data_IF_740487621828
#
_entry.id   IF_740487621828
#
_cell.length_a   1.000
_cell.length_b   1.000
_cell.length_c   1.000
_cell.angle_alpha   90.00
_cell.angle_beta   90.00
_cell.angle_gamma   90.00
#
_symmetry.space_group_name_H-M   'P 1'
#
loop_
_entity.id
_entity.type
_entity.pdbx_description
1 polymer ?
#
# COMPACT_ATOMS: atom_id res chain seq x y z
N UNK A 1 25.45 -25.69 -5.85
CA UNK A 1 25.40 -25.05 -4.56
C UNK A 1 26.62 -23.59 -4.99
N UNK A 2 25.76 -22.59 -5.18
CA UNK A 2 27.15 -21.30 -5.21
C UNK A 2 26.73 -20.91 -3.48
N UNK A 3 27.37 -21.09 -2.69
CA UNK A 3 27.89 -21.03 -1.44
C UNK A 3 28.12 -19.30 -1.40
N UNK A 4 26.87 -18.64 -0.98
CA UNK A 4 27.21 -17.08 -0.50
C UNK A 4 27.76 -17.17 0.71
N UNK A 5 28.96 -15.83 0.73
CA UNK A 5 29.74 -15.68 1.40
C UNK A 5 29.12 -15.64 2.47
N UNK A 6 29.43 -16.46 3.81
CA UNK A 6 29.29 -16.42 5.25
C UNK A 6 29.24 -14.85 5.69
N UNK A 7 28.53 -14.61 6.59
CA UNK A 7 28.86 -12.99 7.41
C UNK A 7 29.19 -13.44 8.99
N UNK A 8 30.40 -13.20 9.08
CA UNK A 8 30.89 -13.51 10.42
C UNK A 8 30.96 -12.14 11.36
N UNK A 9 29.98 -12.34 11.71
CA UNK A 9 29.75 -11.25 13.08
C UNK A 9 30.50 -11.56 14.20
N UNK A 10 31.62 -10.05 14.21
CA UNK A 10 32.49 -10.19 15.47
C UNK A 10 32.24 -10.09 16.75
N UNK A 11 32.65 -10.47 17.72
CA UNK A 11 32.07 -10.37 19.05
C UNK A 11 32.36 -9.35 19.84
N UNK A 12 31.38 -8.40 18.96
CA UNK A 12 31.05 -7.24 19.81
C UNK A 12 30.30 -7.24 21.06
N UNK A 13 31.10 -6.50 21.79
CA UNK A 13 30.59 -6.17 23.30
C UNK A 13 29.58 -5.10 23.98
N UNK A 14 29.40 -4.00 23.03
CA UNK A 14 29.23 -2.49 23.08
C UNK A 14 28.41 -2.23 21.73
N UNK A 15 27.55 -1.43 21.49
CA UNK A 15 26.69 -0.89 20.53
C UNK A 15 26.29 0.63 20.84
N UNK A 16 26.73 1.22 20.42
CA UNK A 16 26.57 2.93 20.80
C UNK A 16 26.40 3.56 19.32
N UNK A 17 25.71 4.84 19.25
CA UNK A 17 26.05 5.39 18.18
C UNK A 17 24.51 6.05 17.53
N UNK A 18 24.21 6.74 16.65
CA UNK A 18 22.85 7.30 15.82
C UNK A 18 23.05 6.58 14.54
N UNK A 19 21.82 5.96 13.78
CA UNK A 19 21.35 6.18 12.77
C UNK A 19 20.05 6.60 11.75
N UNK A 20 20.15 6.78 11.21
CA UNK A 20 18.72 7.41 9.96
C UNK A 20 18.19 6.66 9.51
N UNK A 21 17.11 6.24 9.84
CA UNK A 21 15.65 4.76 9.28
C UNK A 21 16.20 5.54 7.81
N UNK A 22 15.94 4.26 6.66
CA UNK A 22 15.46 4.36 5.93
C UNK A 22 14.20 4.61 5.72
N UNK A 23 13.22 5.14 4.35
CA UNK A 23 11.92 5.21 4.62
C UNK A 23 10.90 3.98 4.44
N UNK A 24 10.22 4.26 4.90
CA UNK A 24 9.22 2.46 5.52
C UNK A 24 8.74 2.23 3.85
N UNK A 25 9.18 0.61 4.10
CA UNK A 25 8.19 0.36 2.14
C UNK A 25 6.62 0.54 2.69
N UNK A 26 5.66 0.14 3.87
CA UNK A 26 4.62 -0.01 3.87
C UNK A 26 4.18 1.74 3.71
N UNK A 27 4.39 2.72 3.82
CA UNK A 27 4.06 4.46 3.64
C UNK A 27 4.60 4.23 1.83
N UNK A 28 5.93 4.38 1.84
CA UNK A 28 6.05 4.18 0.36
C UNK A 28 5.10 3.74 -0.98
N UNK A 29 5.09 3.03 -0.75
CA UNK A 29 3.86 1.92 -1.69
C UNK A 29 2.28 2.54 -1.65
N UNK A 30 2.04 2.91 -0.32
CA UNK A 30 0.88 3.46 0.00
C UNK A 30 1.02 4.78 -0.46
N UNK A 31 1.48 5.92 -0.19
CA UNK A 31 1.93 7.30 -0.43
C UNK A 31 2.07 7.49 -2.46
N UNK A 32 2.74 6.23 -2.74
CA UNK A 32 3.11 6.32 -4.44
C UNK A 32 1.42 5.89 -4.83
N UNK A 33 0.58 5.21 -4.37
CA UNK A 33 -0.94 4.89 -5.24
C UNK A 33 -1.68 6.18 -4.94
N UNK A 34 -1.55 6.51 -3.77
CA UNK A 34 -2.24 7.89 -3.33
C UNK A 34 -2.09 9.13 -4.41
N UNK A 35 -0.73 9.10 -4.22
CA UNK A 35 -0.26 10.34 -5.15
C UNK A 35 -0.68 10.02 -6.76
N UNK A 36 -0.46 9.66 -7.42
CA UNK A 36 -0.70 8.83 -8.12
C UNK A 36 -2.64 8.90 -8.27
N UNK A 37 -2.91 8.24 -7.19
CA UNK A 37 -4.98 8.37 -7.38
C UNK A 37 -5.29 10.05 -7.56
N UNK A 38 -4.54 11.05 -7.13
CA UNK A 38 -4.79 12.33 -6.90
C UNK A 38 -4.83 13.16 -7.96
N UNK A 39 -5.17 14.93 -7.44
CA UNK A 39 -5.31 15.43 -8.50
C UNK A 39 -3.80 16.39 -8.16
N UNK A 40 -3.26 16.84 -8.73
CA UNK A 40 -2.18 17.43 -8.74
C UNK A 40 -0.54 16.85 -8.95
N UNK A 41 0.11 17.61 -8.53
CA UNK A 41 1.82 16.74 -8.05
C UNK A 41 2.36 16.84 -6.65
N UNK A 42 2.54 15.36 -6.56
CA UNK A 42 3.13 15.10 -5.31
C UNK A 42 4.82 14.72 -5.15
N UNK A 43 5.28 15.91 -4.06
CA UNK A 43 7.09 14.96 -4.31
C UNK A 43 6.85 14.38 -3.15
N UNK A 44 7.24 13.33 -3.34
CA UNK A 44 7.72 12.33 -2.06
C UNK A 44 9.15 12.80 -1.99
N UNK A 45 9.66 12.68 -0.60
CA UNK A 45 10.81 12.69 0.12
C UNK A 45 11.56 11.45 0.80
N UNK A 46 12.17 10.92 1.07
CA UNK A 46 12.55 9.85 1.64
C UNK A 46 11.91 8.24 1.48
N UNK A 47 11.66 8.56 0.12
CA UNK A 47 11.13 7.37 -0.64
C UNK A 47 12.25 6.03 -0.24
N UNK A 48 11.48 4.88 0.26
CA UNK A 48 12.21 3.60 -0.02
C UNK A 48 12.77 2.95 -1.40
N UNK A 49 13.92 3.08 -1.54
CA UNK A 49 14.41 2.19 -2.76
C UNK A 49 14.48 0.86 -2.64
N UNK A 50 13.63 0.26 -3.03
CA UNK A 50 13.34 -1.09 -2.47
C UNK A 50 13.01 -1.73 -3.70
N UNK A 51 12.64 -3.76 -3.93
CA UNK A 51 12.05 -4.38 -5.16
C UNK A 51 10.76 -4.14 -5.09
N UNK A 52 10.28 -3.90 -3.52
CA UNK A 52 8.79 -3.71 -3.70
C UNK A 52 8.66 -2.03 -4.25
N UNK A 53 9.05 -1.43 -3.94
CA UNK A 53 8.40 0.05 -4.34
C UNK A 53 9.00 0.11 -5.62
N UNK A 54 10.27 -0.05 -6.18
CA UNK A 54 10.16 -0.60 -7.34
C UNK A 54 9.42 -1.24 -8.79
N UNK A 55 8.99 -2.21 -7.95
CA UNK A 55 7.52 -2.54 -8.61
C UNK A 55 6.22 -2.08 -8.73
N UNK A 56 6.25 -1.24 -7.67
CA UNK A 56 5.11 -0.08 -7.90
C UNK A 56 5.34 0.98 -8.62
N UNK A 57 6.62 1.37 -8.58
CA UNK A 57 6.59 2.41 -9.56
C UNK A 57 6.62 2.20 -11.07
N UNK A 58 7.30 1.12 -11.05
CA UNK A 58 6.86 0.30 -12.61
C UNK A 58 5.64 0.29 -13.32
N UNK A 59 4.79 -0.41 -12.36
CA UNK A 59 3.65 -0.77 -12.59
C UNK A 59 2.80 0.75 -12.50
N UNK A 60 2.78 1.59 -12.10
CA UNK A 60 2.09 3.08 -12.19
C UNK A 60 2.98 3.91 -13.74
N UNK A 61 3.95 3.96 -14.03
CA UNK A 61 4.15 4.16 -15.42
C UNK A 61 3.66 3.31 -16.50
N UNK A 62 3.82 1.80 -16.21
CA UNK A 62 3.00 0.88 -17.36
C UNK A 62 1.00 1.73 -17.29
N UNK A 63 0.69 2.14 -16.07
CA UNK A 63 -0.31 2.52 -16.65
C UNK A 63 -0.52 4.29 -16.88
N UNK A 64 0.71 4.45 -17.55
CA UNK A 64 0.39 6.08 -17.98
C UNK A 64 1.07 7.05 -17.42
N UNK A 65 1.26 6.79 -15.79
CA UNK A 65 1.66 7.90 -14.86
C UNK A 65 3.12 8.21 -14.46
N UNK A 66 3.22 10.05 -14.90
CA UNK A 66 4.74 10.28 -14.89
C UNK A 66 4.86 10.24 -13.40
N UNK A 67 6.12 9.11 -12.97
CA UNK A 67 6.73 8.55 -12.22
C UNK A 67 8.22 9.13 -11.80
N UNK A 68 8.67 10.00 -11.57
CA UNK A 68 9.83 10.50 -12.12
C UNK A 68 10.66 10.74 -10.73
N UNK A 69 12.22 9.79 -10.67
CA UNK A 69 12.98 9.52 -9.19
C UNK A 69 13.89 10.15 -9.74
N UNK A 70 14.46 11.33 -8.53
CA UNK A 70 15.34 12.24 -8.40
C UNK A 70 16.33 11.81 -7.35
N UNK A 71 17.39 12.65 -7.41
CA UNK A 71 18.51 12.29 -6.06
C UNK A 71 18.24 12.38 -4.57
N UNK A 72 18.34 11.74 -3.57
CA UNK A 72 17.92 12.03 -2.75
C UNK A 72 17.12 11.55 -2.05
N UNK A 73 16.63 10.41 -2.55
CA UNK A 73 15.34 9.40 -2.10
C UNK A 73 14.12 10.43 -2.71
N UNK A 74 14.42 10.86 -3.74
CA UNK A 74 13.26 11.76 -4.12
C UNK A 74 12.46 11.56 -5.21
N UNK A 75 11.10 11.49 -5.23
CA UNK A 75 10.17 10.60 -6.45
C UNK A 75 8.99 11.93 -6.56
N UNK A 76 8.87 12.60 -7.74
CA UNK A 76 7.72 13.12 -8.25
C UNK A 76 6.97 12.19 -9.12
N UNK A 77 5.73 12.46 -8.49
CA UNK A 77 4.58 11.83 -9.11
C UNK A 77 3.24 12.77 -9.37
N UNK A 78 3.16 12.83 -11.21
CA UNK A 78 1.83 13.91 -11.18
C UNK A 78 0.59 12.17 -11.63
N UNK A 79 -0.21 12.90 -10.18
CA UNK A 79 -1.41 12.63 -10.34
C UNK A 79 -2.38 12.56 -11.18
N UNK A 80 -3.55 11.52 -11.30
CA UNK A 80 -4.16 11.41 -12.57
C UNK A 80 -5.71 11.80 -12.34
N UNK A 81 -6.00 11.93 -11.00
CA UNK A 81 -7.26 12.38 -10.45
C UNK A 81 -8.54 11.37 -10.64
N UNK A 82 -7.97 10.40 -9.87
CA UNK A 82 -8.75 9.30 -9.40
C UNK A 82 -8.89 7.99 -10.89
N UNK A 83 -8.46 8.42 -11.96
CA UNK A 83 -8.75 7.43 -13.38
C UNK A 83 -7.51 7.65 -14.39
N UNK A 84 -6.70 6.11 -14.11
CA UNK A 84 -5.66 5.87 -14.64
C UNK A 84 -5.71 5.73 -16.50
N UNK A 85 -4.34 6.59 -17.01
CA UNK A 85 -5.21 6.60 -18.25
C UNK A 85 -4.59 5.32 -18.82
N UNK A 86 -4.07 4.28 -18.75
CA UNK A 86 -4.55 2.97 -19.59
C UNK A 86 -5.30 2.08 -18.89
N UNK A 87 -6.30 1.56 -19.39
CA UNK A 87 -7.72 0.72 -19.28
C UNK A 87 -7.32 -0.74 -19.65
N UNK A 88 -6.21 -1.15 -20.03
CA UNK A 88 -5.75 -2.46 -20.70
C UNK A 88 -4.31 -2.72 -20.47
N UNK A 89 -3.67 -3.34 -19.28
CA UNK A 89 -2.21 -3.75 -18.95
C UNK A 89 -2.29 -5.17 -18.20
N UNK A 90 -0.79 -5.55 -18.59
CA UNK A 90 0.03 -6.82 -18.26
C UNK A 90 0.64 -6.15 -17.12
N UNK A 91 0.31 -6.38 -15.75
CA UNK A 91 1.73 -5.46 -15.14
C UNK A 91 2.35 -6.96 -14.20
N UNK A 92 3.74 -6.94 -14.22
CA UNK A 92 4.86 -7.90 -13.72
C UNK A 92 4.75 -7.42 -12.24
N UNK A 93 4.13 -8.50 -11.03
CA UNK A 93 4.18 -7.29 -9.34
C UNK A 93 5.40 -8.19 -8.85
N UNK A 94 6.46 -8.78 -9.68
CA UNK A 94 7.18 -9.74 -8.60
C UNK A 94 7.27 -10.19 -7.71
N UNK A 95 7.64 -10.40 -6.55
CA UNK A 95 7.21 -10.83 -5.34
C UNK A 95 7.10 -9.10 -4.11
N UNK A 96 6.22 -8.50 -5.03
CA UNK A 96 6.15 -7.24 -3.87
C UNK A 96 4.52 -6.79 -3.45
N UNK A 97 4.47 -7.17 -2.41
CA UNK A 97 3.13 -7.91 -1.92
C UNK A 97 2.40 -6.58 -1.41
N UNK A 98 3.47 -5.35 -0.73
CA UNK A 98 2.44 -4.22 -0.37
C UNK A 98 2.27 -3.63 -1.65
N UNK A 99 2.81 -3.90 -2.71
CA UNK A 99 2.25 -3.64 -4.23
C UNK A 99 0.73 -4.32 -4.76
N UNK A 100 0.95 -5.47 -4.84
CA UNK A 100 -0.35 -5.95 -5.62
C UNK A 100 -1.65 -6.06 -4.83
N UNK A 101 -1.70 -6.04 -3.85
CA UNK A 101 -2.83 -6.13 -3.27
C UNK A 101 -3.58 -4.31 -3.16
N UNK A 102 -2.66 -2.91 -2.77
CA UNK A 102 -3.41 -1.74 -3.06
C UNK A 102 -3.61 -1.76 -4.55
N UNK A 103 -2.69 -2.45 -5.39
CA UNK A 103 -2.84 -1.91 -6.90
C UNK A 103 -3.90 -2.78 -7.53
N UNK A 104 -4.26 -4.11 -7.10
CA UNK A 104 -5.41 -4.81 -7.23
C UNK A 104 -6.53 -3.98 -7.14
N UNK A 105 -7.06 -3.67 -6.36
CA UNK A 105 -8.19 -3.10 -5.23
C UNK A 105 -8.22 -1.51 -6.54
N UNK A 106 -7.17 -0.90 -6.48
CA UNK A 106 -7.61 0.45 -7.31
C UNK A 106 -7.93 0.13 -8.72
N UNK A 107 -7.33 -0.98 -9.38
CA UNK A 107 -7.19 -1.22 -10.86
C UNK A 107 -8.87 -2.01 -11.31
N UNK A 108 -9.49 -2.61 -10.00
CA UNK A 108 -11.06 -2.97 -9.63
C UNK A 108 -11.85 -1.58 -9.94
N UNK A 109 -12.04 -0.75 -9.66
CA UNK A 109 -12.41 0.59 -9.51
C UNK A 109 -12.46 1.60 -10.88
N UNK A 110 -11.20 1.28 -11.79
CA UNK A 110 -11.35 1.33 -13.45
C UNK A 110 -12.02 1.34 -14.25
N UNK A 111 -12.77 0.46 -14.11
CA UNK A 111 -13.20 -0.40 -15.10
C UNK A 111 -12.48 -0.54 -16.66
N UNK A 112 -11.50 -0.68 -16.03
CA UNK A 112 -10.43 -1.44 -17.28
C UNK A 112 -10.06 -2.70 -17.38
N UNK A 113 -9.27 -3.47 -18.08
CA UNK A 113 -9.15 -4.83 -18.26
C UNK A 113 -7.74 -5.33 -17.40
N UNK A 114 -7.32 -5.47 -16.56
CA UNK A 114 -5.61 -6.07 -15.76
C UNK A 114 -5.60 -7.41 -15.82
N UNK A 115 -4.32 -7.53 -15.56
CA UNK A 115 -3.57 -9.18 -15.52
C UNK A 115 -2.55 -8.45 -14.46
N UNK A 116 -2.00 -8.97 -13.31
CA UNK A 116 -1.51 -8.98 -12.39
C UNK A 116 -0.56 -10.05 -11.84
N UNK A 117 0.27 -10.32 -11.76
CA UNK A 117 1.32 -11.73 -12.41
C UNK A 117 2.42 -11.34 -11.78
N UNK A 118 3.54 -12.68 -10.78
CA UNK A 118 4.56 -12.29 -10.65
C UNK A 118 5.67 -13.61 -10.43
N UNK A 119 6.80 -13.34 -9.87
CA UNK A 119 7.21 -14.46 -9.46
C UNK A 119 6.87 -15.80 -8.98
N UNK A 120 6.96 -17.21 -9.26
CA UNK A 120 6.57 -18.29 -8.48
C UNK A 120 5.82 -18.11 -7.34
N UNK A 121 6.79 -17.88 -6.28
CA UNK A 121 6.55 -17.42 -4.77
C UNK A 121 5.30 -16.26 -5.17
N UNK A 122 5.04 -15.30 -5.70
CA UNK A 122 3.48 -14.64 -5.61
C UNK A 122 2.66 -15.07 -6.12
N UNK A 123 2.53 -16.64 -6.58
CA UNK A 123 1.26 -17.34 -6.94
C UNK A 123 0.80 -18.13 -5.68
N UNK A 124 1.76 -18.68 -4.97
CA UNK A 124 1.59 -19.13 -3.43
C UNK A 124 1.20 -17.94 -2.35
N UNK A 125 1.31 -16.40 -2.66
CA UNK A 125 0.82 -15.41 -1.56
C UNK A 125 -0.62 -15.17 -1.83
N UNK A 126 -1.55 -15.44 -0.43
CA UNK A 126 -2.97 -15.25 -0.83
C UNK A 126 -3.39 -13.57 -1.38
N UNK A 127 -4.71 -13.90 -1.54
CA UNK A 127 -4.98 -12.22 -2.11
C UNK A 127 -6.99 -12.60 -2.14
N UNK A 128 -7.25 -13.71 -1.61
CA UNK A 128 -8.78 -14.93 -1.53
C UNK A 128 -9.61 -13.26 -0.94
N UNK A 129 -9.48 -13.00 0.30
CA UNK A 129 -10.33 -11.85 1.24
C UNK A 129 -9.95 -10.55 0.47
N UNK A 130 -9.27 -10.01 -0.65
CA UNK A 130 -9.41 -9.14 -0.81
C UNK A 130 -10.24 -9.30 -2.21
N UNK A 131 -10.10 -10.52 -3.00
CA UNK A 131 -10.95 -10.08 -4.00
C UNK A 131 -12.71 -10.54 -3.88
N UNK A 132 -12.62 -11.26 -2.70
CA UNK A 132 -14.02 -11.51 -2.24
C UNK A 132 -14.66 -10.07 -1.88
N UNK A 133 -13.96 -9.37 -0.88
CA UNK A 133 -13.65 -7.78 -0.70
C UNK A 133 -14.11 -7.12 -1.87
N UNK A 134 -13.65 -7.19 -2.86
CA UNK A 134 -13.72 -6.03 -4.19
C UNK A 134 -15.54 -7.41 -5.15
N UNK A 135 -15.30 -8.19 -4.96
CA UNK A 135 -16.73 -9.15 -5.63
C UNK A 135 -17.98 -8.39 -4.91
N UNK A 136 -18.03 -8.49 -4.19
CA UNK A 136 -18.53 -7.54 -3.14
C UNK A 136 -19.41 -6.42 -3.84
N UNK A 137 -18.91 -5.76 -4.04
CA UNK A 137 -18.91 -4.56 -4.63
C UNK A 137 -19.20 -4.13 -6.34
N UNK A 138 -19.20 -5.34 -6.76
CA UNK A 138 -19.44 -5.83 -7.91
C UNK A 138 -18.09 -6.09 -9.19
N UNK A 139 -17.15 -5.93 -8.53
CA UNK A 139 -15.56 -6.08 -9.78
C UNK A 139 -15.52 -7.89 -9.82
N UNK A 140 -15.18 -7.55 -11.00
CA UNK A 140 -14.95 -8.84 -11.90
C UNK A 140 -13.57 -9.17 -12.35
N UNK A 141 -13.49 -9.97 -11.24
CA UNK A 141 -11.87 -11.26 -10.82
C UNK A 141 -11.60 -12.24 -11.15
N UNK A 142 -11.03 -12.75 -11.84
CA UNK A 142 -10.67 -14.29 -12.27
C UNK A 142 -9.44 -14.72 -11.89
N UNK A 143 -8.88 -15.99 -11.55
CA UNK A 143 -7.60 -16.31 -11.04
C UNK A 143 -7.10 -17.62 -12.04
N UNK A 144 -6.40 -17.13 -12.70
CA UNK A 144 -5.68 -17.97 -13.80
C UNK A 144 -5.20 -19.73 -13.65
N UNK A 145 -5.17 -19.67 -12.64
CA UNK A 145 -3.61 -20.61 -12.04
C UNK A 145 -4.61 -21.35 -10.51
N UNK A 146 -4.59 -20.89 -9.50
CA UNK A 146 -5.07 -21.49 -8.39
C UNK A 146 -6.25 -20.52 -7.85
N UNK A 147 -7.17 -20.67 -7.25
CA UNK A 147 -8.06 -19.95 -6.43
C UNK A 147 -7.79 -19.41 -5.21
N UNK A 148 -7.75 -18.20 -4.92
CA UNK A 148 -7.23 -17.36 -4.15
C UNK A 148 -6.01 -16.80 -4.14
N UNK A 149 -4.87 -17.37 -4.97
CA UNK A 149 -3.58 -16.12 -5.33
C UNK A 149 -3.85 -15.66 -6.85
N UNK A 150 -2.40 -14.94 -6.85
CA UNK A 150 -2.08 -14.71 -8.17
C UNK A 150 -1.31 -15.66 -9.02
N UNK A 151 -1.63 -15.46 -10.49
CA UNK A 151 -2.20 -14.29 -11.04
C UNK A 151 -3.57 -14.21 -10.67
N UNK A 152 -3.72 -12.68 -11.32
CA UNK A 152 -5.31 -12.49 -11.44
C UNK A 152 -5.87 -11.78 -12.82
N UNK A 153 -7.02 -12.07 -12.89
CA UNK A 153 -7.20 -11.30 -14.14
C UNK A 153 -8.48 -10.33 -14.09
N UNK A 154 -8.22 -8.79 -13.97
CA UNK A 154 -9.75 -7.72 -13.68
C UNK A 154 -10.22 -7.92 -14.85
N UNK A 155 -11.34 -7.60 -14.96
CA UNK A 155 -12.17 -7.23 -16.11
C UNK A 155 -13.08 -6.07 -15.88
N UNK A 156 -13.08 -4.81 -16.91
CA UNK A 156 -14.19 -4.19 -17.06
C UNK A 156 -15.60 -4.69 -16.43
N UNK A 157 -16.02 -3.62 -15.53
CA UNK A 157 -16.92 -3.73 -14.64
C UNK A 157 -17.48 -2.76 -14.10
N UNK A 158 -19.42 -2.84 -13.98
CA UNK A 158 -19.46 -1.31 -13.46
C UNK A 158 -19.69 -1.53 -12.20
N UNK A 159 -18.86 -0.59 -11.05
CA UNK A 159 -18.91 -0.88 -9.39
C UNK A 159 -20.22 -0.69 -8.71
N UNK A 160 -20.95 -1.01 -8.43
CA UNK A 160 -22.05 -1.21 -7.73
C UNK A 160 -21.94 -1.49 -5.58
N UNK A 161 -21.96 -0.07 -5.06
CA UNK A 161 -22.23 -0.64 -3.65
C UNK A 161 -23.31 -0.36 -3.14
N UNK A 162 -24.25 -1.76 -2.86
CA UNK A 162 -25.29 -2.15 -1.99
C UNK A 162 -25.50 -2.23 -0.64
N UNK A 163 -24.72 -3.01 -0.39
CA UNK A 163 -24.43 -3.22 1.07
C UNK A 163 -23.58 -2.92 1.72
N UNK A 164 -23.04 -3.06 3.11
CA UNK A 164 -22.28 -3.24 4.01
C UNK A 164 -20.95 -4.05 3.40
N UNK A 165 -19.58 -3.71 3.02
CA UNK A 165 -18.70 -4.45 2.68
C UNK A 165 -17.86 -5.30 3.65
N UNK A 166 -17.93 -6.36 3.50
CA UNK A 166 -17.13 -6.93 4.62
C UNK A 166 -15.99 -7.87 4.71
N UNK A 167 -14.81 -7.59 5.19
CA UNK A 167 -13.64 -8.08 5.68
C UNK A 167 -12.99 -9.01 6.33
N UNK A 168 -12.34 -9.79 6.36
CA UNK A 168 -11.93 -10.57 7.64
C UNK A 168 -10.53 -9.64 8.14
N UNK A 169 -10.99 -9.19 9.35
CA UNK A 169 -9.75 -8.71 10.58
C UNK A 169 -8.66 -9.49 10.99
N UNK A 170 -8.86 -10.80 10.76
CA UNK A 170 -7.84 -11.78 11.31
C UNK A 170 -6.92 -12.17 10.57
N UNK A 171 -6.57 -12.20 8.87
CA UNK A 171 -6.28 -12.68 7.79
C UNK A 171 -4.77 -11.84 7.56
N UNK A 172 -5.03 -10.51 6.91
CA UNK A 172 -4.05 -9.65 6.89
C UNK A 172 -4.63 -8.26 6.75
N UNK A 173 -3.95 -6.96 7.17
CA UNK A 173 -3.86 -5.91 7.13
C UNK A 173 -4.03 -4.93 5.75
N UNK A 174 -3.72 -5.88 4.93
CA UNK A 174 -3.14 -5.27 3.50
C UNK A 174 -4.60 -5.40 2.58
N UNK A 175 -5.69 -6.66 3.14
CA UNK A 175 -6.99 -6.31 2.09
C UNK A 175 -7.83 -5.30 2.77
N UNK A 176 -7.69 -5.22 4.68
CA UNK A 176 -8.67 -3.65 4.56
C UNK A 176 -8.31 -2.44 3.75
N UNK A 177 -7.00 -2.38 4.39
CA UNK A 177 -6.18 -0.80 3.61
C UNK A 177 -6.14 -1.22 1.76
N UNK A 178 -6.40 -1.99 1.30
CA UNK A 178 -6.47 -1.85 0.04
C UNK A 178 -7.57 -1.29 -0.30
N UNK A 179 -8.80 -2.07 0.56
CA UNK A 179 -10.39 -1.41 0.04
C UNK A 179 -10.50 -0.12 0.68
N UNK A 180 -10.12 0.28 1.65
CA UNK A 180 -10.03 1.58 2.33
C UNK A 180 -9.59 2.80 1.16
N UNK A 181 -8.65 2.76 0.53
CA UNK A 181 -7.71 3.57 -0.14
C UNK A 181 -8.63 3.55 -1.76
N UNK A 182 -9.28 2.17 -2.12
CA UNK A 182 -9.46 2.29 -3.40
C UNK A 182 -11.18 2.46 -3.53
N UNK A 183 -12.14 1.82 -2.55
CA UNK A 183 -13.71 2.68 -2.73
C UNK A 183 -14.19 3.71 -2.44
N UNK A 184 -13.20 5.15 -1.58
CA UNK A 184 -13.66 6.42 -1.94
C UNK A 184 -13.34 6.50 -3.66
N UNK A 185 -12.82 6.00 -4.66
CA UNK A 185 -13.13 6.37 -6.12
C UNK A 185 -14.41 6.24 -7.09
N UNK A 186 -14.89 5.70 -6.28
CA UNK A 186 -16.47 5.19 -6.75
C UNK A 186 -17.45 5.35 -5.97
N UNK A 187 -17.37 5.55 -4.44
CA UNK A 187 -18.32 6.04 -3.34
C UNK A 187 -19.61 6.84 -3.75
N UNK A 188 -20.73 6.81 -4.68
CA UNK A 188 -21.69 7.61 -4.43
C UNK A 188 -22.43 8.17 -3.03
N UNK A 189 -22.51 7.17 -2.61
CA UNK A 189 -23.14 7.10 -1.14
C UNK A 189 -21.73 6.75 -0.54
N UNK A 190 -21.75 7.44 1.15
CA UNK A 190 -20.98 6.75 1.82
C UNK A 190 -21.16 4.90 2.08
N UNK A 191 -19.86 4.89 2.19
CA UNK A 191 -19.74 3.12 2.07
C UNK A 191 -18.65 2.77 3.32
N UNK A 192 -19.74 2.06 3.73
CA UNK A 192 -19.33 1.17 5.63
C UNK A 192 -18.86 0.01 5.10
N UNK A 193 -17.22 -0.41 5.56
CA UNK A 193 -16.73 -1.47 5.64
C UNK A 193 -16.91 -2.29 7.11
N UNK A 194 -16.91 -3.44 7.19
CA UNK A 194 -17.37 -3.99 8.45
C UNK A 194 -16.10 -5.12 8.38
N UNK A 195 -15.39 -5.61 9.33
CA UNK A 195 -14.14 -6.20 9.98
C UNK A 195 -14.58 -7.47 10.73
N UNK A 196 -14.80 -8.12 9.94
CA UNK A 196 -15.16 -9.67 10.63
C UNK A 196 -14.79 -10.28 11.44
N UNK A 197 -14.51 -10.46 13.07
CA UNK A 197 -13.47 -11.18 13.81
C UNK A 197 -12.59 -10.06 14.08
N UNK A 198 -11.58 -10.75 14.63
CA UNK A 198 -10.42 -9.82 15.52
C UNK A 198 -9.65 -8.87 14.49
N UNK A 199 -9.64 -7.66 14.65
CA UNK A 199 -8.67 -6.68 14.14
C UNK A 199 -7.16 -6.90 14.18
N UNK A 200 -6.30 -7.87 13.94
CA UNK A 200 -5.20 -7.57 14.34
C UNK A 200 -4.41 -7.11 13.39
N UNK A 201 -3.05 -5.95 13.36
CA UNK A 201 -2.47 -4.63 12.72
C UNK A 201 -3.07 -3.97 12.55
N UNK A 202 -3.65 -3.31 13.32
CA UNK A 202 -4.26 -2.30 13.17
C UNK A 202 -3.59 -1.00 13.17
N UNK A 203 -2.06 -0.83 13.57
CA UNK A 203 -1.35 -0.08 13.39
C UNK A 203 -1.08 0.52 11.89
N UNK A 204 -1.17 -0.55 10.74
CA UNK A 204 -0.92 -0.28 9.04
C UNK A 204 -2.83 0.17 8.79
N UNK A 205 -3.64 -0.37 9.56
CA UNK A 205 -4.82 0.51 9.16
C UNK A 205 -4.74 2.16 9.16
N UNK A 206 -4.22 2.49 10.29
CA UNK A 206 -3.84 3.64 10.95
C UNK A 206 -3.22 4.75 10.21
N UNK A 207 -1.79 3.49 9.61
CA UNK A 207 -1.28 4.52 8.89
C UNK A 207 -2.09 5.34 7.77
N UNK A 208 -2.61 4.34 7.49
CA UNK A 208 -3.34 4.00 5.85
C UNK A 208 -4.25 5.50 5.99
N UNK A 209 -5.46 5.06 7.13
CA UNK A 209 -6.16 6.50 7.38
C UNK A 209 -5.73 7.84 7.96
N UNK A 210 -4.50 7.76 8.36
CA UNK A 210 -3.36 9.17 8.22
C UNK A 210 -2.99 9.96 7.04
N UNK A 211 -2.78 8.51 6.07
CA UNK A 211 -2.47 8.77 4.95
C UNK A 211 -3.44 9.91 3.73
N UNK A 212 -4.18 8.36 3.81
CA UNK A 212 -5.80 9.50 3.35
C UNK A 212 -6.13 10.65 3.41
N UNK A 213 -6.28 10.89 4.73
CA UNK A 213 -6.53 12.45 5.37
C UNK A 213 -5.36 13.15 4.67
N UNK A 214 -4.29 12.93 4.74
CA UNK A 214 -3.49 13.60 3.84
C UNK A 214 -3.54 14.09 2.46
N UNK A 215 -4.46 13.50 1.82
CA UNK A 215 -4.80 12.88 0.64
C UNK A 215 -6.34 13.74 0.36
N UNK A 216 -6.55 14.68 1.83
CA UNK A 216 -7.27 14.90 1.47
C UNK A 216 -9.15 13.85 1.65
N UNK A 217 -9.08 12.83 2.21
CA UNK A 217 -9.78 11.77 2.45
C UNK A 217 -9.97 11.34 4.15
N UNK A 218 -11.09 11.54 4.43
CA UNK A 218 -11.18 11.48 6.34
C UNK A 218 -12.14 9.88 5.92
N UNK A 219 -11.46 9.32 6.98
CA UNK A 219 -12.97 7.66 6.86
C UNK A 219 -13.31 7.85 8.26
N UNK A 220 -14.40 7.67 8.70
CA UNK A 220 -15.30 7.70 10.21
C UNK A 220 -14.98 6.41 10.50
N UNK A 221 -14.65 6.82 11.90
CA UNK A 221 -14.38 4.50 12.69
C UNK A 221 -14.96 4.64 13.60
N UNK A 222 -16.75 4.81 13.69
CA UNK A 222 -17.84 4.59 14.76
C UNK A 222 -17.52 3.94 15.92
N UNK A 223 -16.66 2.42 15.81
CA UNK A 223 -16.21 1.64 16.40
C UNK A 223 -14.92 1.02 15.87
N UNK A 224 -14.27 0.71 16.39
CA UNK A 224 -12.76 -0.40 16.11
C UNK A 224 -13.17 -0.97 14.92
N UNK A 225 -14.46 -2.17 15.00
CA UNK A 225 -14.15 -2.75 13.43
C UNK A 225 -15.24 -1.97 12.62
N UNK A 226 -15.51 -0.99 12.72
CA UNK A 226 -16.45 -0.43 11.64
C UNK A 226 -15.74 1.13 10.94
N UNK A 227 -15.45 0.98 9.38
CA UNK A 227 -14.65 2.20 8.48
C UNK A 227 -15.59 2.83 7.45
N UNK A 228 -16.38 3.79 7.77
CA UNK A 228 -17.09 4.90 6.73
C UNK A 228 -16.11 5.68 5.83
N UNK A 229 -16.36 5.28 4.62
CA UNK A 229 -15.67 5.93 3.25
C UNK A 229 -16.99 6.91 3.32
N UNK A 230 -16.60 8.81 3.07
CA UNK A 230 -17.86 9.36 2.63
C UNK A 230 -18.16 9.12 1.35
N UNK A 231 -18.99 10.10 1.03
CA UNK A 231 -19.32 9.45 -0.43
C UNK A 231 -18.83 11.02 -1.29
N UNK A 232 -17.97 10.50 -2.87
CA UNK A 232 -17.24 11.42 -3.30
C UNK A 232 -17.95 12.64 -3.48
N UNK A 233 -17.47 14.02 -3.79
CA UNK A 233 -18.19 15.60 -3.87
C UNK A 233 -17.38 15.99 -5.30
N UNK A 234 -16.09 15.26 -5.61
CA UNK A 234 -16.01 15.45 -7.10
C UNK A 234 -15.45 14.69 -7.87
N UNK A 235 -15.39 14.31 -8.82
CA UNK A 235 -14.60 13.08 -9.97
C UNK A 235 -12.88 12.77 -8.97
N UNK A 236 -12.15 13.74 -8.84
CA UNK A 236 -11.15 13.20 -8.37
C UNK A 236 -10.84 13.65 -6.88
N UNK A 237 -11.67 12.35 -6.10
CA UNK A 237 -11.65 12.07 -4.85
C UNK A 237 -9.90 12.36 -3.82
N UNK A 238 -9.18 12.11 -4.30
CA UNK A 238 -7.45 12.78 -3.22
C UNK A 238 -7.31 13.92 -4.25
N UNK A 239 -6.57 14.78 -3.13
CA UNK A 239 -6.09 15.97 -3.22
C UNK A 239 -4.34 15.62 -2.94
N UNK A 240 -3.38 16.41 -4.21
CA UNK A 240 -1.69 16.13 -3.78
C UNK A 240 -1.51 16.65 -2.26
N UNK A 241 -0.78 16.78 -1.52
CA UNK A 241 -0.48 17.99 -0.42
C UNK A 241 0.82 18.26 -1.13
N UNK A 242 0.71 18.11 -2.04
CA UNK A 242 2.05 19.37 -2.87
C UNK A 242 3.86 18.43 -2.33
N UNK A 243 4.05 18.54 -1.06
CA UNK A 243 5.09 17.37 -0.62
C UNK A 243 4.78 16.95 0.55
N UNK A 244 5.30 15.26 0.69
CA UNK A 244 5.36 14.56 1.61
C UNK A 244 6.36 13.76 1.70
N UNK A 245 7.00 13.89 3.31
CA UNK A 245 7.77 13.49 3.86
C UNK A 245 7.69 11.57 4.13
N UNK A 246 8.38 10.27 3.87
CA UNK A 246 7.83 8.89 4.30
C UNK A 246 8.71 8.97 5.69
N UNK A 247 8.19 8.72 6.67
CA UNK A 247 8.89 8.42 7.51
C UNK A 247 9.54 6.87 7.32
N UNK A 248 10.46 6.98 8.99
CA UNK A 248 11.95 5.44 8.52
C UNK A 248 10.97 4.79 9.04
N UNK A 249 11.70 3.37 8.50
CA UNK A 249 10.66 2.13 8.47
C UNK A 249 10.84 1.89 10.32
N UNK A 250 10.05 2.02 11.17
CA UNK A 250 9.28 1.22 12.32
C UNK A 250 10.04 -0.61 12.43
N UNK A 251 9.79 -1.24 11.43
CA UNK A 251 10.29 -2.87 11.74
C UNK A 251 11.87 -2.51 11.58
N UNK A 252 12.59 -1.71 10.98
CA UNK A 252 14.04 -1.65 10.76
C UNK A 252 14.65 -1.36 11.94
N UNK A 253 13.92 0.06 12.42
CA UNK A 253 14.13 0.61 13.66
C UNK A 253 14.36 -0.72 15.05
N UNK A 254 13.40 -1.38 14.69
CA UNK A 254 13.38 -2.71 15.97
C UNK A 254 14.99 -3.28 16.37
N UNK A 255 15.47 -3.61 15.34
CA UNK A 255 17.09 -4.28 15.22
C UNK A 255 17.62 -3.23 15.64
N UNK A 256 18.17 -1.87 15.52
CA UNK A 256 18.98 -1.25 15.97
C UNK A 256 18.77 -1.03 17.81
N UNK A 257 17.04 -0.42 18.07
CA UNK A 257 17.26 -0.38 19.27
C UNK A 257 17.03 -1.55 20.15
N UNK A 258 16.59 -2.86 19.69
CA UNK A 258 17.67 -4.27 20.16
C UNK A 258 18.82 -4.29 20.03
N UNK A 259 19.55 -3.84 19.52
CA UNK A 259 20.86 -4.14 19.26
C UNK A 259 21.53 -2.78 20.76
N UNK A 260 20.70 -1.87 21.03
CA UNK A 260 21.50 -0.65 21.81
C UNK A 260 20.81 -1.50 23.40
N UNK A 261 19.82 -1.85 23.51
CA UNK A 261 19.52 -2.52 24.34
C UNK A 261 20.18 -3.94 24.77
N UNK A 262 20.75 -4.74 24.04
CA UNK A 262 21.88 -5.50 24.11
C UNK A 262 23.03 -5.30 24.06
N UNK A 263 23.52 -4.27 23.52
CA UNK A 263 24.97 -3.84 23.70
C UNK A 263 24.91 -2.74 24.45
N UNK A 264 23.84 -2.50 25.97
CA UNK A 264 24.74 -1.43 26.63
C UNK A 264 24.13 -0.45 26.01
N UNK A 265 24.09 0.14 24.83
CA UNK A 265 23.56 1.33 24.54
C UNK A 265 24.79 2.62 24.75
N UNK A 266 24.21 3.97 24.36
CA UNK A 266 22.82 4.20 23.55
C UNK A 266 23.15 3.72 22.19
N UNK A 267 21.92 3.55 21.78
CA UNK A 267 21.85 3.47 20.31
C UNK A 267 20.82 4.80 19.77
N UNK A 268 20.94 5.03 19.42
CA UNK A 268 19.68 6.52 19.18
C UNK A 268 18.93 6.24 17.48
N UNK A 269 17.88 6.16 17.14
CA UNK A 269 17.10 5.76 15.49
C UNK A 269 16.72 7.55 15.69
N UNK A 270 16.73 7.93 14.41
CA UNK A 270 16.03 9.10 13.62
C UNK A 270 15.50 8.95 12.14
N UNK A 271 14.17 9.80 12.28
CA UNK A 271 13.48 9.37 11.52
C UNK A 271 12.15 8.80 11.73
N UNK A 272 11.61 8.70 12.98
CA UNK A 272 10.37 7.73 13.76
C UNK A 272 10.18 8.06 14.75
N UNK A 273 9.31 8.98 15.27
CA UNK A 273 8.54 10.10 16.52
C UNK A 273 7.46 9.56 17.23
N UNK A 274 7.10 10.43 17.73
CA UNK A 274 5.78 10.22 18.94
C UNK A 274 4.54 10.15 18.10
N UNK A 275 4.52 10.31 17.15
CA UNK A 275 3.35 10.81 15.82
C UNK A 275 3.39 9.59 14.68
N UNK A 276 4.41 8.99 14.60
CA UNK A 276 4.04 7.66 13.88
C UNK A 276 2.76 7.11 13.61
#
# INVERSE_FOLDING_TARGET
MSGLPDIQIGPFKRAQGSIVLPGSKSISNRALLLASLSKGTTTLKNLLDADDTQVMRNALRQLGLSVIDHADKVCVVEGCGGKFPIQNADLFMGNAGTAIRPLTAALAMQGGNYRLSGVPRMHERPIRDLVDGLRQVGAKIDYELQEGYPPIKILAADIEIKDVVKVRGDVSSQFLTALLMALPLVAKEPVRIEVIGELISRPYIDITLKLMARFGVKVDCPDAQSFVIPAKTSEAVYQSPGTLSVEGDASSASYFLALGAIGGGPVRVLGVGSES
#
